data_IF_132740131943
#
_entry.id   IF_132740131943
#
_cell.length_a   1.000
_cell.length_b   1.000
_cell.length_c   1.000
_cell.angle_alpha   90.00
_cell.angle_beta   90.00
_cell.angle_gamma   90.00
#
_symmetry.space_group_name_H-M   'P 1'
#
loop_
_entity.id
_entity.type
_entity.pdbx_description
1 polymer ?
#
# COMPACT_ATOMS: atom_id res chain seq x y z
N UNK A 1 9.57 -18.22 4.88
CA UNK A 1 9.02 -17.82 6.56
C UNK A 1 9.25 -16.24 6.85
N UNK A 2 10.06 -15.00 6.21
CA UNK A 2 10.18 -14.03 6.50
C UNK A 2 9.19 -12.99 5.84
N UNK A 3 8.07 -13.47 4.96
CA UNK A 3 7.03 -12.99 4.41
C UNK A 3 5.58 -12.62 5.19
N UNK A 4 5.71 -13.69 6.01
CA UNK A 4 4.32 -14.12 6.73
C UNK A 4 4.72 -12.68 8.00
N UNK A 5 6.10 -12.79 8.41
CA UNK A 5 6.57 -11.99 9.85
C UNK A 5 6.01 -10.95 8.90
N UNK A 6 6.43 -10.40 8.20
CA UNK A 6 6.10 -8.78 7.68
C UNK A 6 4.78 -8.52 7.28
N UNK A 7 3.64 -9.54 6.92
CA UNK A 7 2.36 -8.94 6.77
C UNK A 7 2.11 -9.01 8.54
N UNK A 8 2.12 -10.44 9.62
CA UNK A 8 1.70 -9.90 10.71
C UNK A 8 1.99 -8.89 11.25
N UNK A 9 3.62 -8.26 11.32
CA UNK A 9 4.10 -6.94 11.64
C UNK A 9 3.29 -6.04 11.15
N UNK A 10 2.90 -5.42 9.87
CA UNK A 10 2.29 -4.69 9.33
C UNK A 10 0.96 -4.66 9.39
N UNK A 11 0.38 -5.73 10.09
CA UNK A 11 -1.64 -5.55 10.69
C UNK A 11 -1.19 -5.09 11.97
N UNK A 12 0.02 -5.21 13.00
CA UNK A 12 0.38 -4.63 13.89
C UNK A 12 0.91 -3.40 14.40
N UNK A 13 0.67 -2.49 12.98
CA UNK A 13 1.22 -1.42 13.05
C UNK A 13 0.02 -0.52 14.24
N UNK A 14 0.52 0.67 14.78
CA UNK A 14 1.83 1.20 15.04
C UNK A 14 2.54 0.64 15.91
N UNK A 15 2.52 -0.60 16.54
CA UNK A 15 3.22 -1.33 17.60
C UNK A 15 4.50 -0.87 17.34
N UNK A 16 5.58 -0.61 18.39
CA UNK A 16 6.99 -0.05 18.24
C UNK A 16 7.77 -1.41 18.27
N UNK A 17 7.93 -2.63 18.34
CA UNK A 17 8.48 -4.02 18.18
C UNK A 17 8.36 -4.14 17.04
N UNK A 18 6.68 -4.20 16.09
CA UNK A 18 6.25 -4.31 14.94
C UNK A 18 7.21 -3.65 13.94
N UNK A 19 7.33 -1.74 14.22
CA UNK A 19 8.05 -0.54 13.51
C UNK A 19 9.36 -1.07 13.34
N UNK A 20 10.15 -1.34 14.30
CA UNK A 20 11.52 -1.47 14.23
C UNK A 20 11.98 -2.86 13.68
N UNK A 21 11.21 -3.86 13.46
CA UNK A 21 11.07 -5.29 12.81
C UNK A 21 11.48 -4.77 11.66
N UNK A 22 10.42 -4.17 10.87
CA UNK A 22 9.90 -3.79 9.30
C UNK A 22 10.67 -2.80 9.36
N UNK A 23 11.47 -2.20 9.67
CA UNK A 23 12.21 -0.94 9.18
C UNK A 23 13.35 -2.00 8.72
N UNK A 24 13.39 -2.80 9.39
CA UNK A 24 15.04 -4.01 9.35
C UNK A 24 14.84 -4.59 7.82
N UNK A 25 13.75 -4.80 7.12
CA UNK A 25 13.54 -5.73 5.83
C UNK A 25 14.16 -4.58 4.98
N UNK A 26 14.92 -5.44 3.93
CA UNK A 26 15.15 -4.69 2.82
C UNK A 26 14.32 -5.16 2.36
N UNK A 27 14.66 -3.49 1.21
CA UNK A 27 14.13 -2.79 0.18
C UNK A 27 13.43 -3.62 -0.89
N UNK A 28 13.80 -4.74 -1.45
CA UNK A 28 13.33 -5.68 -2.18
C UNK A 28 12.45 -6.63 -2.00
N UNK A 29 12.69 -6.96 -0.47
CA UNK A 29 11.65 -7.54 0.00
C UNK A 29 10.14 -6.86 0.59
N UNK A 30 11.05 -5.71 0.74
CA UNK A 30 9.28 -4.51 1.10
C UNK A 30 8.84 -4.68 -0.62
N UNK A 31 9.30 -4.59 -1.79
CA UNK A 31 9.05 -4.10 -2.94
C UNK A 31 7.92 -5.44 -3.61
N UNK A 32 8.73 -6.78 -2.84
CA UNK A 32 8.29 -8.14 -3.18
C UNK A 32 6.47 -8.44 -1.79
N UNK A 33 6.50 -8.03 -1.05
CA UNK A 33 5.80 -7.59 -0.31
C UNK A 33 4.66 -6.41 -0.72
N UNK A 34 4.61 -5.75 -1.15
CA UNK A 34 3.76 -4.82 -1.50
C UNK A 34 3.41 -4.86 -3.14
N UNK A 35 4.25 -5.54 -3.67
CA UNK A 35 2.96 -6.04 -5.18
C UNK A 35 2.08 -7.55 -4.46
N UNK A 36 2.91 -8.31 -3.76
CA UNK A 36 1.55 -9.56 -3.10
C UNK A 36 0.68 -8.67 -2.68
N UNK A 37 0.85 -7.93 -1.76
CA UNK A 37 -0.70 -7.25 -1.27
C UNK A 37 -0.83 -6.32 -2.51
N UNK A 38 -1.00 -5.51 -3.09
CA UNK A 38 -1.80 -5.45 -4.12
C UNK A 38 -2.31 -6.32 -5.17
N UNK A 39 -1.80 -7.60 -5.63
CA UNK A 39 -1.84 -8.47 -6.23
C UNK A 39 -3.08 -8.98 -5.84
N UNK A 40 -2.98 -9.10 -4.32
CA UNK A 40 -4.46 -10.18 -3.94
C UNK A 40 -5.52 -9.21 -3.96
N UNK A 41 -5.24 -7.37 -3.47
CA UNK A 41 -6.30 -6.33 -3.50
C UNK A 41 -6.71 -6.05 -4.94
N UNK A 42 -6.44 -6.65 -5.88
CA UNK A 42 -6.91 -6.11 -7.25
C UNK A 42 -7.16 -7.56 -8.11
N UNK A 43 -7.00 -8.53 -7.83
CA UNK A 43 -7.00 -9.98 -8.25
C UNK A 43 -8.78 -10.20 -8.19
N UNK A 44 -9.48 -9.68 -7.52
CA UNK A 44 -11.24 -9.84 -8.02
C UNK A 44 -11.33 -8.97 -8.86
N UNK A 45 -10.93 -7.47 -9.47
CA UNK A 45 -10.83 -6.63 -10.63
C UNK A 45 -10.46 -7.47 -11.65
N UNK A 46 -9.13 -8.39 -11.51
CA UNK A 46 -9.05 -8.77 -13.01
C UNK A 46 -9.98 -9.77 -12.92
N UNK A 47 -10.32 -10.66 -12.23
CA UNK A 47 -11.17 -12.12 -12.46
C UNK A 47 -12.39 -11.00 -13.41
N UNK A 48 -13.15 -10.26 -12.55
CA UNK A 48 -14.43 -9.49 -12.90
C UNK A 48 -14.34 -9.32 -14.61
N UNK A 49 -12.79 -8.69 -14.48
CA UNK A 49 -12.66 -8.03 -16.06
C UNK A 49 -12.52 -9.24 -16.89
N UNK A 50 -12.21 -10.24 -16.64
CA UNK A 50 -12.43 -11.71 -17.69
C UNK A 50 -13.30 -11.82 -18.13
N UNK A 51 -14.33 -11.83 -16.77
CA UNK A 51 -15.38 -12.52 -17.06
C UNK A 51 -16.63 -11.67 -17.79
N UNK A 52 -15.96 -10.57 -17.70
CA UNK A 52 -17.30 -9.39 -18.04
C UNK A 52 -16.76 -9.02 -19.52
N UNK A 53 -15.55 -9.44 -20.14
CA UNK A 53 -15.28 -9.13 -21.07
C UNK A 53 -16.20 -9.37 -22.42
N UNK A 54 -16.58 -8.35 -23.39
CA UNK A 54 -17.51 -8.46 -24.44
C UNK A 54 -17.12 -8.84 -25.64
N UNK A 55 -17.63 -10.45 -25.74
CA UNK A 55 -16.79 -11.09 -27.03
C UNK A 55 -17.60 -10.70 -28.45
N UNK A 56 -18.51 -10.38 -28.10
CA UNK A 56 -19.33 -9.75 -29.65
C UNK A 56 -19.44 -8.43 -30.09
N UNK A 57 -18.52 -7.73 -28.98
CA UNK A 57 -18.42 -5.99 -28.96
C UNK A 57 -17.32 -5.72 -28.97
N UNK A 58 -16.22 -5.98 -28.30
CA UNK A 58 -14.51 -6.13 -28.92
C UNK A 58 -14.30 -6.09 -29.96
N UNK A 59 -13.41 -5.05 -30.18
CA UNK A 59 -12.31 -4.98 -31.85
C UNK A 59 -11.51 -5.28 -31.24
N UNK A 60 -10.67 -6.04 -30.16
CA UNK A 60 -9.39 -7.06 -29.88
C UNK A 60 -9.85 -8.62 -29.50
N UNK A 61 -9.48 -9.54 -30.20
CA UNK A 61 -9.58 -10.81 -30.06
C UNK A 61 -8.81 -11.13 -28.61
N UNK A 62 -9.74 -12.46 -28.21
CA UNK A 62 -9.72 -12.31 -26.23
C UNK A 62 -8.73 -12.76 -26.34
N UNK A 63 -7.78 -13.92 -27.36
CA UNK A 63 -6.35 -13.84 -27.09
C UNK A 63 -5.31 -12.81 -26.47
N UNK A 64 -5.40 -12.07 -27.74
CA UNK A 64 -4.72 -10.64 -27.34
C UNK A 64 -4.90 -10.15 -26.47
N UNK A 65 -6.24 -9.85 -25.64
CA UNK A 65 -6.58 -9.28 -24.31
C UNK A 65 -6.28 -10.31 -23.24
N UNK A 66 -6.25 -11.17 -23.14
CA UNK A 66 -5.58 -12.29 -21.84
C UNK A 66 -3.68 -11.95 -22.27
N UNK A 67 -3.38 -12.16 -23.26
CA UNK A 67 -1.79 -11.61 -23.07
C UNK A 67 -1.72 -10.16 -23.20
N UNK A 68 -2.42 -9.14 -23.70
CA UNK A 68 -2.06 -7.79 -22.71
C UNK A 68 -2.44 -7.93 -21.27
N UNK A 69 -3.14 -8.59 -20.52
CA UNK A 69 -3.34 -9.37 -19.36
C UNK A 69 -2.29 -9.28 -18.58
N UNK A 70 -1.77 -10.17 -19.22
CA UNK A 70 -0.86 -10.68 -18.46
C UNK A 70 0.37 -10.38 -18.42
N UNK A 71 0.54 -10.01 -19.43
CA UNK A 71 1.97 -9.14 -19.29
C UNK A 71 2.24 -7.34 -19.14
N UNK A 72 1.03 -6.30 -19.98
CA UNK A 72 1.22 -5.45 -19.61
C UNK A 72 0.50 -5.10 -18.07
N UNK A 73 -0.52 -5.51 -17.73
CA UNK A 73 -0.79 -5.40 -16.19
C UNK A 73 -0.03 -5.60 -15.47
N UNK A 74 0.64 -6.58 -14.96
CA UNK A 74 1.62 -6.93 -13.85
C UNK A 74 2.43 -5.79 -13.59
N UNK A 75 3.49 -5.31 -15.40
CA UNK A 75 4.08 -4.25 -15.05
C UNK A 75 3.64 -2.80 -14.88
N UNK A 76 2.23 -2.44 -15.77
CA UNK A 76 1.63 -1.27 -15.07
C UNK A 76 1.43 -1.28 -13.66
N UNK A 77 1.14 -2.28 -12.80
CA UNK A 77 0.51 -2.58 -11.47
C UNK A 77 1.84 -2.18 -10.82
N UNK A 78 2.86 -2.54 -11.50
CA UNK A 78 4.28 -2.32 -10.57
C UNK A 78 4.72 -0.90 -10.23
N UNK A 79 4.58 -0.07 -11.76
CA UNK A 79 4.70 0.83 -11.78
C UNK A 79 3.67 2.11 -10.65
N UNK A 80 1.96 1.17 -10.86
CA UNK A 80 1.40 2.14 -10.51
C UNK A 80 1.30 2.28 -8.60
N UNK A 81 2.09 0.99 -8.03
CA UNK A 81 2.43 0.67 -6.99
C UNK A 81 3.39 1.21 -5.97
N UNK A 82 4.52 1.69 -6.84
CA UNK A 82 5.70 2.13 -6.48
C UNK A 82 4.98 3.94 -6.56
N UNK A 83 4.77 4.03 -7.53
CA UNK A 83 4.72 6.25 -7.78
C UNK A 83 3.19 6.10 -6.34
N UNK A 84 2.29 5.09 -6.33
CA UNK A 84 1.30 5.33 -5.93
C UNK A 84 1.71 5.25 -4.00
N UNK A 85 2.68 4.45 -3.50
CA UNK A 85 3.07 4.26 -2.14
C UNK A 85 3.78 5.93 -2.32
N UNK A 86 4.43 6.09 -3.25
CA UNK A 86 5.99 7.40 -3.39
C UNK A 86 4.69 8.40 -3.05
N UNK A 87 3.95 9.09 -3.71
CA UNK A 87 3.06 10.05 -3.47
C UNK A 87 2.17 10.03 -2.03
N UNK A 88 1.68 8.86 -1.39
CA UNK A 88 1.30 8.73 0.00
C UNK A 88 2.41 8.85 0.99
N UNK A 89 3.45 8.41 0.62
CA UNK A 89 4.79 9.03 1.73
C UNK A 89 5.34 10.40 1.57
N UNK A 90 4.78 11.20 0.59
CA UNK A 90 5.07 12.60 0.45
C UNK A 90 4.32 13.27 1.67
N UNK A 91 2.72 12.65 1.76
CA UNK A 91 1.71 13.24 2.79
C UNK A 91 2.34 13.14 4.31
N UNK A 92 2.85 11.89 4.08
CA UNK A 92 3.67 10.96 5.54
C UNK A 92 4.66 11.86 5.82
N UNK A 93 5.32 12.48 4.88
CA UNK A 93 6.89 12.82 4.88
C UNK A 93 6.24 14.94 5.68
N UNK A 94 5.19 15.89 4.94
CA UNK A 94 4.60 16.27 5.84
C UNK A 94 4.32 16.21 7.35
N UNK A 95 3.61 15.28 7.66
CA UNK A 95 3.58 14.96 8.97
C UNK A 95 4.78 14.55 10.07
N UNK A 96 5.62 13.93 9.19
CA UNK A 96 7.02 13.96 9.53
C UNK A 96 7.61 15.29 9.95
N UNK A 97 7.76 16.25 9.07
CA UNK A 97 8.18 17.70 9.28
C UNK A 97 7.63 18.66 10.37
N UNK A 98 6.12 18.29 10.29
CA UNK A 98 5.28 19.42 11.27
C UNK A 98 6.05 19.03 13.29
N UNK A 99 6.31 17.36 12.57
CA UNK A 99 6.59 17.06 14.29
C UNK A 99 7.87 16.68 14.64
N UNK A 100 8.94 17.45 13.49
CA UNK A 100 9.70 17.72 13.55
C UNK A 100 11.14 16.31 13.73
N UNK A 101 10.61 15.11 13.03
CA UNK A 101 11.18 13.86 13.53
C UNK A 101 12.43 13.49 12.33
N UNK A 102 13.70 13.14 13.20
CA UNK A 102 14.16 12.16 11.74
C UNK A 102 14.45 11.05 11.59
N UNK A 103 13.89 11.08 10.31
CA UNK A 103 13.34 9.85 9.98
C UNK A 103 13.87 9.83 7.70
N UNK A 104 14.55 8.79 7.62
CA UNK A 104 15.19 8.91 6.32
C UNK A 104 13.72 8.87 5.13
N UNK A 105 13.63 9.39 4.44
CA UNK A 105 12.53 9.22 3.21
C UNK A 105 12.37 7.49 2.92
N UNK A 106 13.45 6.74 3.06
CA UNK A 106 13.24 5.38 2.42
C UNK A 106 12.71 4.84 3.56
N UNK A 107 12.69 5.46 4.80
CA UNK A 107 12.26 4.25 6.13
C UNK A 107 10.71 4.82 6.23
N UNK A 108 10.83 5.87 5.89
CA UNK A 108 9.11 6.62 5.75
C UNK A 108 8.10 5.56 4.57
N UNK A 109 8.76 5.90 3.25
CA UNK A 109 8.43 5.35 2.32
C UNK A 109 7.88 3.79 2.88
N UNK A 110 8.89 3.10 3.08
CA UNK A 110 8.80 1.34 3.34
C UNK A 110 7.17 1.50 4.15
N UNK A 111 7.66 2.46 5.51
CA UNK A 111 6.45 2.29 6.71
C UNK A 111 5.36 2.72 6.31
N UNK A 112 4.92 3.73 4.81
CA UNK A 112 3.43 4.03 3.94
C UNK A 112 3.10 2.59 3.37
N UNK A 113 4.16 1.97 2.40
CA UNK A 113 4.02 0.87 2.53
C UNK A 113 3.02 -0.28 3.20
N UNK A 114 4.18 -0.57 4.29
CA UNK A 114 3.79 -1.93 5.45
C UNK A 114 2.29 -1.16 5.92
N UNK A 115 2.13 0.05 5.98
CA UNK A 115 0.44 0.35 6.84
C UNK A 115 -0.05 0.95 5.90
N UNK A 116 -0.41 0.40 4.30
CA UNK A 116 -1.56 0.01 3.66
C UNK A 116 -1.76 -1.17 4.00
N UNK A 117 -1.62 -2.21 4.18
CA UNK A 117 -1.94 -3.79 4.61
C UNK A 117 -3.62 -3.21 5.13
N UNK A 118 -3.55 -2.21 6.17
CA UNK A 118 -4.90 -2.25 7.39
C UNK A 118 -5.73 -1.94 6.47
N UNK A 119 -5.80 0.01 5.46
CA UNK A 119 -6.51 0.45 4.88
C UNK A 119 -7.23 -0.16 3.63
N UNK A 120 -6.36 -0.52 2.88
CA UNK A 120 -6.68 -1.46 1.39
C UNK A 120 -7.45 -2.93 2.02
N UNK A 121 -7.41 -3.48 3.28
CA UNK A 121 -8.72 -4.00 3.66
C UNK A 121 -9.96 -3.91 4.19
N UNK A 122 -9.65 -2.33 4.92
CA UNK A 122 -11.13 -1.92 5.21
C UNK A 122 -11.51 -1.32 4.09
N UNK A 123 -10.71 -0.80 2.90
CA UNK A 123 -11.39 -0.08 2.00
C UNK A 123 -12.39 -1.17 0.87
N UNK A 124 -11.69 -2.11 0.91
CA UNK A 124 -12.06 -3.38 -0.15
C UNK A 124 -13.12 -4.20 0.94
N UNK A 125 -13.12 -4.05 2.08
CA UNK A 125 -14.32 -4.20 2.85
C UNK A 125 -15.65 -3.66 2.81
N UNK A 126 -15.52 -1.67 2.74
CA UNK A 126 -16.30 -0.97 2.62
C UNK A 126 -17.12 -1.06 1.10
N UNK A 127 -16.21 -1.52 0.32
CA UNK A 127 -17.05 -1.28 -1.36
C UNK A 127 -17.51 -2.64 -1.30
N UNK A 128 -17.21 -3.55 -0.72
CA UNK A 128 -18.23 -4.95 -0.67
C UNK A 128 -19.95 -4.62 -0.11
N UNK A 129 -19.84 -4.01 1.02
CA UNK A 129 -20.80 -3.23 2.10
C UNK A 129 -21.30 -2.10 1.59
N UNK A 130 -21.17 -1.87 -0.21
CA UNK A 130 -21.79 -1.28 -0.80
C UNK A 130 -21.55 0.66 -0.56
N UNK A 131 -20.86 0.59 0.10
CA UNK A 131 -20.57 1.94 0.79
C UNK A 131 -19.91 3.21 -0.43
N UNK A 132 -20.68 4.05 -0.48
CA UNK A 132 -20.20 5.16 -1.85
C UNK A 132 -18.51 5.56 -1.97
N UNK A 133 -18.15 5.28 -2.82
CA UNK A 133 -16.62 5.33 -3.43
C UNK A 133 -15.83 6.51 -2.66
N UNK A 134 -16.42 7.50 -2.68
CA UNK A 134 -15.73 9.01 -2.07
C UNK A 134 -15.85 8.64 -0.59
N UNK A 135 -16.71 7.82 0.03
CA UNK A 135 -16.76 7.98 1.89
C UNK A 135 -15.87 6.65 1.91
N UNK A 136 -15.68 5.74 1.03
CA UNK A 136 -14.57 4.89 1.40
C UNK A 136 -12.83 5.40 1.19
N UNK A 137 -12.92 6.11 0.40
CA UNK A 137 -11.28 6.77 0.31
C UNK A 137 -11.42 7.54 1.10
N UNK A 138 -12.00 8.63 1.64
CA UNK A 138 -11.94 9.52 2.97
C UNK A 138 -11.67 8.33 4.31
N UNK A 139 -12.33 7.60 4.38
CA UNK A 139 -11.90 6.42 5.40
C UNK A 139 -10.42 5.77 5.15
N UNK A 140 -10.10 5.50 3.84
CA UNK A 140 -9.14 4.96 3.83
C UNK A 140 -7.78 5.95 3.68
N UNK A 141 -8.08 7.44 3.55
CA UNK A 141 -7.14 8.50 3.88
C UNK A 141 -6.56 8.53 5.69
N UNK A 142 -8.12 8.68 6.06
CA UNK A 142 -8.14 8.95 7.55
C UNK A 142 -7.48 7.22 8.58
N UNK A 143 -7.50 6.84 8.38
CA UNK A 143 -6.93 5.41 8.52
C UNK A 143 -5.04 5.69 8.50
N UNK A 144 -4.97 5.71 7.00
CA UNK A 144 -3.53 5.34 6.44
C UNK A 144 -3.00 6.35 7.29
N UNK A 145 -3.21 7.80 7.26
CA UNK A 145 -2.39 8.69 8.31
C UNK A 145 -2.63 8.67 9.92
N UNK A 146 -3.69 8.43 10.04
CA UNK A 146 -3.36 8.09 11.64
C UNK A 146 -2.56 6.89 11.93
N UNK A 147 -2.12 6.20 11.22
CA UNK A 147 -1.32 4.68 11.57
C UNK A 147 -0.15 5.69 11.13
N UNK A 148 0.41 6.15 10.23
CA UNK A 148 1.23 7.29 9.92
C UNK A 148 1.67 8.39 11.01
N UNK A 149 0.99 8.96 11.40
CA UNK A 149 0.83 9.69 12.61
C UNK A 149 1.35 9.11 13.80
N UNK A 150 0.58 8.02 14.24
CA UNK A 150 1.27 7.20 15.64
C UNK A 150 2.73 6.54 15.38
N UNK A 151 2.88 6.59 14.27
CA UNK A 151 4.07 4.86 13.47
C UNK A 151 5.06 6.39 13.80
N UNK A 152 5.29 7.69 13.30
CA UNK A 152 5.92 8.69 13.42
C UNK A 152 6.60 9.16 14.62
N UNK A 153 5.68 9.07 15.57
CA UNK A 153 6.28 9.68 17.05
C UNK A 153 6.55 9.02 17.45
N UNK A 154 6.77 7.40 17.43
CA UNK A 154 7.47 6.61 17.83
C UNK A 154 8.94 6.94 18.32
N UNK A 155 9.09 7.47 16.97
CA UNK A 155 10.90 7.92 16.53
C UNK A 155 11.59 9.33 17.43
N UNK A 156 12.39 9.43 18.24
CA UNK A 156 13.07 10.02 18.84
C UNK A 156 13.13 11.91 18.32
N UNK A 157 12.86 12.36 19.17
CA UNK A 157 13.52 14.12 18.34
C UNK A 157 14.47 14.01 18.09
N UNK A 158 15.26 14.81 17.46
CA UNK A 158 16.59 15.45 17.29
C UNK A 158 16.99 16.02 19.01
N UNK A 159 17.93 15.33 19.36
CA UNK A 159 18.45 16.61 20.74
C UNK A 159 18.37 17.85 19.90
N UNK A 160 18.04 19.00 20.61
CA UNK A 160 18.69 20.36 20.68
C UNK A 160 19.78 20.23 20.69
N UNK A 161 20.98 20.61 20.40
CA UNK A 161 22.23 21.12 20.57
C UNK A 161 21.90 22.58 21.33
N UNK A 162 21.71 22.49 22.72
CA UNK A 162 21.90 24.00 23.11
C UNK A 162 23.03 24.27 22.92
#
# INVERSE_FOLDING_TARGET
MQLLNVFVNSSKLPNKQALFSLNRVGMRDTLVYLFLVFIVAFLPNVILSIISFPTREATIPFSLYILQLIVFYPLLMMFLVVSGVTFLTCGSWVIKVINKRKLAFAQLWKMTGYALTLPLFFYNLLYLLGIPIRWATIIFAIILYGIMFLTIRVYPKPATKK
#
